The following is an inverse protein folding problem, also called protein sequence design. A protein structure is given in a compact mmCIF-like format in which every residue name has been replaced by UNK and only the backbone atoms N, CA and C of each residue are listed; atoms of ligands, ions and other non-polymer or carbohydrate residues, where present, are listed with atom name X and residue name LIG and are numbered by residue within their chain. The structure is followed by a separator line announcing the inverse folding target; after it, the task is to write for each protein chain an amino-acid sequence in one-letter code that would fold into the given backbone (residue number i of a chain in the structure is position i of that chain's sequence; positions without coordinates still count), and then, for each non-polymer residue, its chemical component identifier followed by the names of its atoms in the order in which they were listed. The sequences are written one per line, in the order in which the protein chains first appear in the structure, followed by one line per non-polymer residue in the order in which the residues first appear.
data_IF_385471346228
#
_entry.id   IF_385471346228
#
_cell.length_a   1.000
_cell.length_b   1.000
_cell.length_c   1.000
_cell.angle_alpha   90.00
_cell.angle_beta   90.00
_cell.angle_gamma   90.00
#
_symmetry.space_group_name_H-M   'P 1'
#
loop_
_entity.id
_entity.type
_entity.pdbx_description
1 polymer ?
#
# COMPACT_ATOMS: atom_id res chain seq x y z
N UNK A 1 -15.41 -25.97 -19.86
CA UNK A 1 -14.22 -25.72 -19.57
C UNK A 1 -13.74 -25.21 -18.41
N UNK A 2 -13.14 -25.35 -17.45
CA UNK A 2 -12.57 -24.87 -16.64
C UNK A 2 -11.48 -24.62 -16.56
N UNK A 3 -11.20 -23.74 -15.75
CA UNK A 3 -9.87 -22.98 -15.00
C UNK A 3 -8.97 -24.22 -14.86
N UNK A 4 -7.56 -24.57 -15.25
CA UNK A 4 -6.62 -25.46 -14.61
C UNK A 4 -5.81 -25.71 -13.31
N UNK A 5 -6.03 -26.01 -12.84
CA UNK A 5 -5.09 -25.35 -11.19
C UNK A 5 -4.43 -26.52 -11.23
N UNK A 6 -3.06 -26.28 -10.31
CA UNK A 6 -2.10 -27.13 -9.49
C UNK A 6 -2.87 -28.36 -8.53
N UNK A 7 -2.85 -29.33 -8.49
CA UNK A 7 -3.47 -30.62 -7.77
C UNK A 7 -2.80 -30.84 -6.72
N UNK A 8 -1.31 -30.59 -6.63
CA UNK A 8 -0.76 -30.91 -5.36
C UNK A 8 -0.42 -29.72 -4.72
N UNK A 9 -1.12 -29.60 -3.69
CA UNK A 9 -0.33 -28.85 -2.49
C UNK A 9 0.90 -28.78 -1.95
N UNK A 10 1.58 -27.39 -1.66
CA UNK A 10 2.86 -27.22 -0.84
C UNK A 10 2.67 -27.67 0.55
N UNK A 11 3.38 -28.69 1.26
CA UNK A 11 3.34 -29.23 2.34
C UNK A 11 4.24 -28.32 3.06
N UNK A 12 3.59 -27.79 4.42
CA UNK A 12 4.37 -27.09 5.30
C UNK A 12 5.45 -27.63 5.85
N UNK A 13 6.90 -27.93 6.35
CA UNK A 13 7.63 -28.34 6.58
C UNK A 13 9.00 -27.96 7.62
N UNK A 14 8.85 -28.32 8.39
CA UNK A 14 10.53 -27.47 9.54
C UNK A 14 11.35 -27.18 8.61
N UNK A 15 12.20 -26.51 8.62
CA UNK A 15 13.55 -26.45 7.90
C UNK A 15 14.90 -26.94 8.26
N UNK A 16 14.79 -27.55 9.61
CA UNK A 16 15.80 -28.01 9.91
C UNK A 16 15.92 -29.58 9.57
N UNK A 17 14.67 -29.82 10.43
CA UNK A 17 14.20 -31.48 9.64
C UNK A 17 13.67 -31.92 8.31
N UNK A 18 13.52 -31.24 7.93
CA UNK A 18 12.53 -31.39 6.67
C UNK A 18 10.90 -32.18 6.87
N UNK A 19 10.52 -32.55 7.73
CA UNK A 19 9.37 -33.00 7.91
C UNK A 19 8.46 -32.65 8.64
N UNK A 20 7.32 -32.87 8.02
CA UNK A 20 6.31 -32.54 8.69
C UNK A 20 5.02 -32.35 10.10
N UNK A 21 5.94 -33.83 10.84
CA UNK A 21 5.46 -34.20 11.57
C UNK A 21 5.78 -33.28 13.02
N UNK A 22 7.22 -32.46 12.30
CA UNK A 22 7.73 -31.57 13.85
C UNK A 22 6.99 -30.06 13.51
N UNK A 23 6.09 -29.73 12.60
CA UNK A 23 5.05 -28.90 12.52
C UNK A 23 3.92 -28.46 12.95
N UNK A 24 3.20 -28.23 13.92
CA UNK A 24 2.30 -28.18 14.28
C UNK A 24 1.27 -26.79 14.63
N UNK A 25 0.03 -27.28 13.83
CA UNK A 25 -1.03 -25.81 13.71
C UNK A 25 -1.97 -25.75 15.13
N UNK A 26 -1.54 -25.19 16.12
CA UNK A 26 -2.36 -24.39 17.14
C UNK A 26 -3.12 -23.60 16.79
N UNK A 27 -4.46 -23.54 16.84
CA UNK A 27 -5.14 -21.89 16.62
C UNK A 27 -6.21 -21.92 17.94
N UNK A 28 -5.61 -20.85 18.41
CA UNK A 28 -5.94 -20.12 19.59
C UNK A 28 -6.79 -19.06 19.31
N UNK A 29 -8.51 -19.27 20.14
CA UNK A 29 -9.01 -17.90 20.05
C UNK A 29 -8.96 -16.47 21.66
N UNK A 30 -9.24 -15.50 20.83
CA UNK A 30 -9.10 -14.79 21.87
C UNK A 30 -10.30 -13.64 21.27
N UNK A 31 -10.25 -13.18 22.63
CA UNK A 31 -11.87 -12.06 22.97
C UNK A 31 -10.13 -10.90 22.03
N UNK A 32 -11.26 -9.98 21.39
CA UNK A 32 -10.98 -8.84 20.60
C UNK A 32 -11.03 -7.74 21.79
N UNK A 33 -10.69 -8.16 22.73
CA UNK A 33 -10.65 -6.65 24.05
C UNK A 33 -8.89 -6.33 24.31
N UNK A 34 -9.15 -5.54 25.16
CA UNK A 34 -7.49 -5.06 25.58
C UNK A 34 -7.10 -5.98 26.19
N UNK A 35 -7.12 -7.01 27.06
CA UNK A 35 -6.91 -8.29 27.89
C UNK A 35 -6.32 -9.56 27.20
N UNK A 36 -6.86 -9.58 25.85
CA UNK A 36 -7.09 -10.24 24.79
C UNK A 36 -7.38 -11.88 25.37
N UNK A 37 -8.43 -11.83 26.39
CA UNK A 37 -8.33 -13.11 26.87
C UNK A 37 -9.11 -14.44 26.39
N UNK A 38 -8.16 -15.55 26.59
CA UNK A 38 -8.85 -16.82 25.72
C UNK A 38 -9.80 -17.25 25.86
N UNK A 39 -10.19 -18.04 24.40
CA UNK A 39 -11.64 -18.95 24.85
C UNK A 39 -11.77 -19.68 24.27
N UNK A 40 -12.57 -20.63 24.77
CA UNK A 40 -12.87 -21.76 24.36
C UNK A 40 -13.47 -22.25 23.30
N UNK A 41 -12.86 -23.17 22.24
CA UNK A 41 -13.69 -22.99 20.47
C UNK A 41 -14.84 -23.88 21.06
N UNK A 42 -15.49 -24.75 21.87
CA UNK A 42 -17.18 -24.74 21.90
C UNK A 42 -17.53 -23.59 22.76
N UNK A 43 -17.09 -22.48 23.27
CA UNK A 43 -17.94 -20.98 23.97
C UNK A 43 -17.83 -20.31 22.63
N UNK A 44 -17.17 -20.79 21.30
CA UNK A 44 -17.82 -19.66 20.32
C UNK A 44 -19.00 -19.89 19.01
N UNK A 45 -19.96 -19.25 19.25
CA UNK A 45 -20.97 -18.85 17.98
C UNK A 45 -20.85 -18.35 16.57
N UNK A 46 -21.24 -18.68 15.95
CA UNK A 46 -20.66 -18.18 14.38
C UNK A 46 -22.41 -16.94 14.41
N UNK A 47 -21.39 -16.08 13.87
CA UNK A 47 -22.57 -15.07 14.15
C UNK A 47 -22.50 -13.99 12.78
N UNK A 48 -23.62 -13.88 12.18
CA UNK A 48 -23.72 -12.68 10.79
C UNK A 48 -23.82 -10.92 11.05
N UNK A 49 -22.91 -10.60 10.46
CA UNK A 49 -22.90 -8.94 10.35
C UNK A 49 -24.36 -8.81 9.55
N UNK A 50 -25.53 -8.11 10.36
CA UNK A 50 -26.54 -7.56 10.30
C UNK A 50 -26.68 -6.15 9.98
N UNK A 51 -25.66 -5.06 9.05
CA UNK A 51 -25.82 -3.87 9.21
C UNK A 51 -24.74 -3.51 10.37
N UNK A 52 -25.16 -2.67 11.22
CA UNK A 52 -24.16 -2.22 12.24
C UNK A 52 -24.02 -3.71 13.35
N UNK A 53 -25.02 -4.64 13.51
CA UNK A 53 -25.12 -5.30 14.52
C UNK A 53 -24.61 -6.75 14.30
N UNK A 54 -23.90 -7.71 14.63
CA UNK A 54 -23.95 -8.97 14.95
C UNK A 54 -24.75 -9.89 15.67
N UNK A 55 -25.81 -10.55 14.73
CA UNK A 55 -26.27 -11.62 15.31
C UNK A 55 -26.22 -13.22 15.34
N UNK A 56 -26.11 -13.50 16.61
CA UNK A 56 -25.51 -15.08 16.47
C UNK A 56 -27.00 -15.98 15.81
N UNK A 57 -25.74 -16.73 15.34
CA UNK A 57 -26.78 -17.78 14.28
C UNK A 57 -26.28 -19.17 14.32
N UNK A 58 -26.68 -20.18 15.18
CA UNK A 58 -25.98 -21.68 15.10
C UNK A 58 -26.48 -22.30 13.44
N UNK A 59 -24.99 -22.99 13.88
CA UNK A 59 -25.42 -23.88 12.17
C UNK A 59 -26.40 -24.73 11.81
N UNK A 60 -27.26 -25.30 13.02
CA UNK A 60 -27.94 -26.02 12.88
C UNK A 60 -29.22 -25.23 12.55
N UNK A 61 -29.49 -23.29 13.26
CA UNK A 61 -30.43 -23.02 12.67
C UNK A 61 -30.10 -23.20 10.78
N UNK A 62 -28.93 -22.21 10.75
CA UNK A 62 -28.21 -22.29 9.24
C UNK A 62 -28.49 -23.27 8.06
N UNK A 63 -28.42 -24.36 8.63
CA UNK A 63 -28.61 -25.87 7.66
C UNK A 63 -30.51 -26.05 7.83
N UNK A 64 -31.29 -25.40 8.67
CA UNK A 64 -32.77 -25.93 8.68
C UNK A 64 -33.05 -24.65 8.02
N UNK A 65 -32.83 -23.61 8.55
CA UNK A 65 -33.53 -22.12 7.07
C UNK A 65 -32.94 -21.96 6.18
N UNK A 66 -31.46 -22.65 6.06
CA UNK A 66 -31.13 -22.42 4.36
C UNK A 66 -31.82 -22.98 3.11
N UNK A 67 -32.05 -22.35 2.19
CA UNK A 67 -32.79 -22.43 1.30
C UNK A 67 -32.76 -23.68 0.15
N UNK A 68 -33.19 -24.69 0.28
CA UNK A 68 -33.09 -25.87 0.10
C UNK A 68 -33.66 -26.28 -1.81
N UNK A 69 -32.56 -27.24 -2.43
CA UNK A 69 -33.07 -26.85 -4.14
C UNK A 69 -33.86 -28.20 -3.86
N UNK A 70 -34.73 -28.13 -5.15
CA UNK A 70 -35.34 -29.63 -5.75
C UNK A 70 -34.71 -30.82 -5.44
N UNK A 71 -33.62 -30.14 -6.58
CA UNK A 71 -32.75 -31.24 -7.72
C UNK A 71 -31.95 -30.67 -8.47
N UNK A 72 -30.65 -31.86 -9.13
CA UNK A 72 -30.63 -31.70 -10.38
C UNK A 72 -31.66 -31.01 -11.21
N UNK A 73 -31.09 -30.00 -11.81
CA UNK A 73 -32.22 -29.18 -12.90
C UNK A 73 -31.21 -28.53 -14.49
N UNK A 74 -32.22 -28.44 -15.16
CA UNK A 74 -31.95 -27.84 -16.75
C UNK A 74 -33.09 -27.33 -17.33
N UNK A 75 -33.52 -26.90 -16.77
CA UNK A 75 -35.04 -26.01 -17.20
C UNK A 75 -34.81 -24.49 -17.86
N UNK A 76 -35.73 -24.53 -19.00
CA UNK A 76 -35.66 -23.74 -20.20
C UNK A 76 -36.50 -22.55 -19.04
N UNK A 77 -36.48 -21.13 -19.14
CA UNK A 77 -37.29 -20.18 -18.31
C UNK A 77 -37.98 -19.42 -19.17
N UNK A 78 -37.24 -19.46 -20.05
CA UNK A 78 -37.68 -18.08 -21.34
C UNK A 78 -36.44 -18.43 -22.67
N UNK A 79 -37.14 -17.26 -23.50
CA UNK A 79 -36.11 -17.36 -24.95
C UNK A 79 -36.21 -15.94 -25.25
N UNK A 80 -34.94 -15.27 -25.69
CA UNK A 80 -34.71 -14.15 -26.24
C UNK A 80 -33.87 -14.04 -27.35
N UNK A 81 -33.84 -12.39 -27.76
CA UNK A 81 -32.42 -12.51 -28.79
C UNK A 81 -31.24 -12.65 -28.56
N UNK A 82 -30.35 -13.29 -29.17
CA UNK A 82 -28.99 -13.18 -28.88
C UNK A 82 -28.24 -12.21 -28.93
N UNK A 83 -29.00 -11.01 -29.26
CA UNK A 83 -28.68 -9.58 -29.16
C UNK A 83 -28.56 -8.85 -27.84
N UNK A 84 -29.40 -9.86 -26.85
CA UNK A 84 -29.89 -9.10 -25.92
C UNK A 84 -28.87 -9.02 -24.72
N UNK A 85 -28.33 -10.43 -24.91
CA UNK A 85 -26.89 -10.66 -24.13
C UNK A 85 -25.99 -10.52 -24.39
N UNK A 86 -25.30 -9.25 -23.96
CA UNK A 86 -23.76 -8.71 -23.96
C UNK A 86 -22.90 -10.14 -23.39
N UNK A 87 -21.93 -10.42 -24.21
CA UNK A 87 -20.91 -11.53 -23.66
C UNK A 87 -19.97 -10.53 -22.20
N UNK A 88 -19.87 -9.51 -21.75
CA UNK A 88 -19.56 -9.02 -20.81
C UNK A 88 -20.30 -9.28 -19.34
N UNK A 89 -21.67 -9.92 -19.72
CA UNK A 89 -22.16 -10.46 -18.85
C UNK A 89 -22.06 -11.87 -18.09
N UNK A 90 -21.76 -11.78 -19.11
CA UNK A 90 -20.91 -13.60 -18.87
C UNK A 90 -20.29 -13.74 -17.11
N UNK A 91 -20.90 -14.50 -16.47
CA UNK A 91 -20.73 -14.94 -15.02
C UNK A 91 -20.04 -16.46 -15.07
N UNK A 92 -19.50 -17.03 -13.55
CA UNK A 92 -19.10 -17.99 -13.67
C UNK A 92 -17.30 -18.34 -14.13
N UNK A 93 -16.90 -19.39 -13.90
CA UNK A 93 -15.69 -19.83 -14.06
C UNK A 93 -15.82 -20.95 -14.83
N UNK A 94 -16.56 -21.10 -15.50
CA UNK A 94 -17.03 -22.20 -16.50
C UNK A 94 -17.80 -22.34 -17.70
N UNK A 95 -17.38 -23.07 -18.91
CA UNK A 95 -18.58 -22.61 -19.86
C UNK A 95 -18.82 -24.18 -20.37
N UNK A 96 -20.22 -24.69 -19.94
CA UNK A 96 -20.41 -26.24 -19.89
C UNK A 96 -21.32 -26.50 -21.53
N UNK A 97 -20.87 -27.42 -21.64
CA UNK A 97 -21.42 -28.20 -23.24
C UNK A 97 -22.69 -28.91 -23.24
N UNK A 98 -23.68 -28.71 -23.46
CA UNK A 98 -24.76 -29.27 -23.30
C UNK A 98 -25.00 -29.97 -24.63
N UNK A 99 -25.16 -31.71 -24.37
CA UNK A 99 -25.34 -32.80 -25.62
C UNK A 99 -27.18 -33.60 -25.08
N UNK A 100 -27.19 -34.20 -26.27
CA UNK A 100 -28.59 -35.06 -25.84
C UNK A 100 -27.84 -36.57 -24.98
N UNK A 101 -28.41 -37.35 -24.33
CA UNK A 101 -27.96 -38.24 -23.32
C UNK A 101 -27.29 -38.93 -24.64
N UNK A 102 -26.04 -39.59 -23.73
CA UNK A 102 -25.28 -40.63 -24.79
C UNK A 102 -25.97 -42.03 -25.14
N UNK A 103 -26.64 -42.27 -26.28
CA UNK A 103 -27.29 -43.74 -26.97
C UNK A 103 -28.67 -43.40 -26.98
N UNK A 104 -29.42 -42.09 -26.66
CA UNK A 104 -30.48 -41.71 -27.03
C UNK A 104 -31.05 -41.27 -28.45
N UNK A 105 -31.30 -41.69 -29.37
CA UNK A 105 -31.40 -41.10 -30.44
C UNK A 105 -32.72 -40.05 -30.68
N UNK A 106 -33.84 -40.17 -30.39
CA UNK A 106 -35.19 -39.62 -29.86
C UNK A 106 -35.21 -38.05 -29.14
N UNK A 107 -33.84 -38.53 -28.20
CA UNK A 107 -33.90 -36.91 -27.81
C UNK A 107 -32.55 -36.24 -28.30
N UNK A 108 -31.38 -37.27 -28.98
CA UNK A 108 -30.91 -35.90 -30.04
C UNK A 108 -31.59 -35.29 -31.05
N UNK A 109 -32.01 -36.23 -31.53
CA UNK A 109 -33.43 -35.32 -32.85
C UNK A 109 -33.68 -34.00 -32.16
N UNK A 110 -34.67 -34.46 -31.17
CA UNK A 110 -35.38 -33.31 -30.31
C UNK A 110 -34.22 -32.50 -30.42
N UNK A 111 -33.00 -32.84 -29.53
CA UNK A 111 -32.00 -31.73 -29.25
C UNK A 111 -31.71 -31.19 -30.46
N UNK A 112 -31.23 -31.70 -31.71
CA UNK A 112 -30.87 -30.77 -32.99
C UNK A 112 -31.57 -29.89 -33.66
N UNK A 113 -32.87 -30.13 -33.48
CA UNK A 113 -34.09 -29.75 -33.60
C UNK A 113 -34.07 -28.18 -33.11
N UNK A 114 -34.32 -28.20 -31.68
CA UNK A 114 -34.24 -27.16 -30.85
C UNK A 114 -32.58 -26.11 -31.24
N UNK A 115 -31.48 -26.86 -30.82
CA UNK A 115 -30.19 -26.10 -31.97
C UNK A 115 -30.62 -25.45 -32.51
N UNK A 116 -30.97 -26.12 -34.08
CA UNK A 116 -30.90 -25.31 -35.06
C UNK A 116 -32.04 -24.27 -35.35
N UNK A 117 -32.91 -24.73 -34.24
CA UNK A 117 -34.20 -23.28 -34.09
C UNK A 117 -33.90 -22.18 -33.57
N UNK A 118 -32.90 -22.39 -32.76
CA UNK A 118 -31.97 -20.87 -32.16
C UNK A 118 -30.95 -20.56 -32.90
N UNK A 119 -30.57 -21.05 -33.65
CA UNK A 119 -29.44 -20.46 -34.70
C UNK A 119 -30.02 -19.83 -35.55
N UNK A 120 -30.91 -20.62 -36.42
CA UNK A 120 -32.22 -19.88 -37.26
C UNK A 120 -33.02 -18.75 -37.04
N UNK A 121 -33.57 -19.07 -35.66
CA UNK A 121 -33.91 -17.42 -35.38
C UNK A 121 -33.39 -16.25 -34.55
N UNK A 122 -31.81 -16.55 -34.17
CA UNK A 122 -31.17 -15.97 -33.62
C UNK A 122 -31.23 -15.23 -32.15
N UNK A 123 -31.76 -16.68 -31.46
CA UNK A 123 -32.77 -16.21 -30.48
C UNK A 123 -31.62 -17.84 -29.54
N UNK A 124 -31.74 -17.30 -28.02
CA UNK A 124 -31.18 -17.52 -27.23
C UNK A 124 -31.87 -18.15 -26.06
N UNK A 125 -31.66 -19.22 -25.33
CA UNK A 125 -32.78 -19.66 -23.92
C UNK A 125 -31.80 -19.31 -22.29
N UNK A 126 -32.76 -18.88 -21.99
CA UNK A 126 -32.42 -18.50 -20.05
C UNK A 126 -32.86 -19.59 -19.52
N UNK A 127 -32.21 -20.14 -18.92
CA UNK A 127 -31.75 -21.66 -17.78
C UNK A 127 -31.75 -21.54 -16.52
N UNK A 128 -32.50 -22.12 -15.82
CA UNK A 128 -32.28 -22.28 -14.84
C UNK A 128 -31.66 -23.35 -14.48
N UNK A 129 -30.23 -23.46 -13.78
CA UNK A 129 -29.85 -24.85 -13.91
C UNK A 129 -28.78 -24.98 -12.22
N UNK A 130 -29.25 -26.30 -12.10
CA UNK A 130 -28.70 -26.56 -10.75
C UNK A 130 -27.96 -27.97 -11.10
N UNK A 131 -26.86 -27.94 -10.07
CA UNK A 131 -25.97 -29.18 -10.56
C UNK A 131 -26.73 -30.31 -9.82
N UNK A 132 -26.62 -30.18 -8.70
CA UNK A 132 -27.62 -31.37 -7.94
C UNK A 132 -28.14 -30.71 -6.79
N UNK A 133 -28.60 -31.10 -4.90
CA UNK A 133 -29.15 -30.73 -4.23
C UNK A 133 -28.29 -29.93 -3.51
N UNK A 134 -26.90 -29.30 -3.30
CA UNK A 134 -25.93 -29.11 -3.03
C UNK A 134 -25.62 -27.41 -3.13
N UNK A 135 -26.01 -27.97 -4.47
CA UNK A 135 -25.62 -26.53 -5.64
C UNK A 135 -27.29 -25.33 -5.39
N UNK A 136 -26.48 -23.80 -5.27
CA UNK A 136 -27.37 -22.78 -5.51
C UNK A 136 -27.64 -22.98 -6.96
N UNK A 137 -29.13 -22.75 -7.14
CA UNK A 137 -29.94 -23.05 -8.86
C UNK A 137 -28.91 -21.75 -9.08
N UNK A 138 -28.38 -21.21 -10.48
CA UNK A 138 -28.01 -20.48 -11.70
C UNK A 138 -28.84 -20.03 -12.49
N UNK A 139 -28.75 -18.89 -12.99
CA UNK A 139 -29.29 -18.78 -13.90
C UNK A 139 -28.52 -18.43 -14.93
N UNK A 140 -28.86 -18.60 -16.12
CA UNK A 140 -27.69 -18.48 -17.37
C UNK A 140 -28.31 -18.61 -18.93
N UNK A 141 -27.47 -17.98 -19.29
CA UNK A 141 -27.97 -18.24 -21.26
C UNK A 141 -27.08 -19.90 -21.92
N UNK A 142 -28.27 -20.52 -22.42
CA UNK A 142 -27.81 -21.51 -23.38
C UNK A 142 -28.00 -21.14 -24.86
N UNK A 143 -27.01 -21.10 -25.21
CA UNK A 143 -26.92 -20.35 -26.91
C UNK A 143 -26.31 -21.35 -28.06
N UNK A 144 -26.52 -21.60 -29.61
CA UNK A 144 -26.23 -22.40 -29.99
C UNK A 144 -24.77 -22.47 -30.67
N UNK A 145 -24.27 -23.73 -30.88
CA UNK A 145 -22.86 -24.15 -30.99
C UNK A 145 -22.98 -25.14 -32.21
N UNK A 146 -22.97 -25.16 -33.65
CA UNK A 146 -22.87 -25.54 -34.42
C UNK A 146 -21.47 -25.96 -34.80
N UNK A 147 -20.58 -27.27 -35.36
CA UNK A 147 -19.45 -27.87 -35.87
C UNK A 147 -19.86 -28.72 -37.19
N UNK A 148 -19.26 -28.72 -37.80
CA UNK A 148 -19.29 -30.13 -38.81
C UNK A 148 -19.26 -31.53 -38.30
N UNK A 149 -18.81 -31.58 -37.10
CA UNK A 149 -18.26 -32.50 -36.38
C UNK A 149 -19.52 -32.79 -35.63
N UNK A 150 -20.63 -31.60 -34.74
CA UNK A 150 -21.43 -32.03 -33.68
C UNK A 150 -22.11 -30.38 -33.85
N UNK A 151 -23.34 -30.99 -32.98
CA UNK A 151 -24.07 -29.24 -32.37
C UNK A 151 -23.91 -29.26 -31.07
N UNK A 152 -24.44 -28.86 -30.11
CA UNK A 152 -24.22 -29.01 -28.89
C UNK A 152 -24.78 -26.93 -28.56
N UNK A 153 -25.37 -26.90 -27.24
CA UNK A 153 -25.55 -25.86 -26.77
C UNK A 153 -24.50 -25.28 -25.67
N UNK A 154 -23.61 -23.78 -25.62
CA UNK A 154 -23.20 -23.89 -24.66
C UNK A 154 -23.67 -22.78 -23.75
N UNK A 155 -23.47 -23.54 -22.04
CA UNK A 155 -24.04 -22.46 -21.18
C UNK A 155 -22.80 -21.80 -20.66
N UNK A 156 -23.46 -20.47 -20.27
CA UNK A 156 -22.78 -19.45 -18.98
C UNK A 156 -23.88 -19.13 -18.27
N UNK A 157 -22.96 -18.94 -17.32
CA UNK A 157 -23.99 -18.04 -16.02
C UNK A 157 -24.12 -16.40 -16.22
N UNK A 158 -24.76 -15.84 -15.91
CA UNK A 158 -25.71 -14.74 -15.94
C UNK A 158 -25.65 -14.19 -14.75
N UNK A 159 -25.74 -13.10 -14.41
CA UNK A 159 -25.10 -11.97 -13.06
C UNK A 159 -26.86 -12.08 -12.70
N UNK A 160 -26.96 -11.93 -11.60
CA UNK A 160 -27.98 -11.53 -10.22
C UNK A 160 -27.87 -9.98 -10.06
N UNK A 161 -29.17 -9.17 -10.29
CA UNK A 161 -29.23 -8.32 -9.84
C UNK A 161 -28.04 -7.44 -8.83
N UNK A 162 -27.43 -8.34 -7.60
CA UNK A 162 -26.86 -7.76 -6.54
C UNK A 162 -25.35 -8.30 -7.11
N UNK A 163 -24.71 -8.75 -8.19
CA UNK A 163 -23.79 -9.01 -9.17
C UNK A 163 -23.51 -7.47 -9.77
N UNK A 164 -24.14 -6.76 -9.92
CA UNK A 164 -24.01 -6.20 -11.16
C UNK A 164 -23.39 -4.95 -9.99
N UNK A 165 -21.85 -4.27 -10.91
CA UNK A 165 -21.55 -2.92 -10.40
C UNK A 165 -21.75 -1.91 -10.94
N UNK A 166 -22.45 -0.92 -10.83
CA UNK A 166 -23.14 0.65 -11.67
C UNK A 166 -22.04 1.78 -11.15
N UNK A 167 -20.90 1.54 -11.92
CA UNK A 167 -19.65 2.56 -11.92
C UNK A 167 -20.18 3.55 -13.32
N UNK A 168 -20.71 4.65 -12.61
CA UNK A 168 -20.60 5.56 -13.89
C UNK A 168 -19.20 6.46 -14.23
N UNK A 169 -19.03 6.28 -15.57
CA UNK A 169 -17.58 7.23 -15.99
C UNK A 169 -18.37 7.81 -17.02
N UNK A 170 -17.69 9.26 -17.04
CA UNK A 170 -17.36 10.53 -18.03
C UNK A 170 -17.20 9.85 -19.51
N UNK A 171 -18.40 10.00 -20.40
CA UNK A 171 -18.18 9.65 -21.42
C UNK A 171 -16.68 10.06 -22.62
N UNK A 172 -15.84 9.60 -22.88
CA UNK A 172 -14.99 10.14 -23.53
C UNK A 172 -15.08 10.59 -25.13
N UNK A 173 -16.23 10.12 -25.81
CA UNK A 173 -16.43 11.00 -27.01
C UNK A 173 -16.88 12.20 -27.09
N UNK A 174 -17.37 12.34 -25.99
CA UNK A 174 -17.81 14.10 -25.86
C UNK A 174 -17.00 14.81 -24.71
N UNK A 175 -16.11 14.45 -24.38
CA UNK A 175 -14.67 14.98 -23.73
C UNK A 175 -14.26 16.33 -24.82
N UNK A 176 -14.45 17.25 -24.07
CA UNK A 176 -13.26 18.72 -24.94
C UNK A 176 -11.81 18.94 -24.67
N UNK A 177 -11.40 18.01 -23.57
CA UNK A 177 -10.41 17.62 -23.47
C UNK A 177 -9.05 16.84 -24.05
N UNK A 178 -9.90 15.69 -24.21
CA UNK A 178 -9.29 14.29 -24.77
C UNK A 178 -9.84 14.07 -26.10
N UNK A 179 -9.75 15.02 -27.51
CA UNK A 179 -9.87 15.31 -28.53
C UNK A 179 -8.23 14.52 -29.57
N UNK A 180 -8.58 13.47 -29.92
CA UNK A 180 -6.90 12.99 -30.95
C UNK A 180 -7.40 13.88 -32.23
N UNK A 181 -5.96 14.66 -32.63
CA UNK A 181 -6.21 15.11 -33.57
C UNK A 181 -5.98 14.07 -34.81
N UNK A 182 -6.00 14.51 -36.10
CA UNK A 182 -6.08 13.49 -37.37
C UNK A 182 -4.99 13.07 -37.50
N UNK A 183 -3.13 13.68 -37.07
CA UNK A 183 -2.43 12.93 -37.25
C UNK A 183 -2.50 11.65 -36.16
N UNK A 184 -2.44 11.79 -34.49
CA UNK A 184 -2.85 10.94 -34.03
C UNK A 184 -3.99 9.98 -34.09
N UNK A 185 -5.06 10.20 -35.12
CA UNK A 185 -5.58 9.10 -35.49
C UNK A 185 -5.01 8.06 -36.51
N UNK A 186 -4.20 8.68 -37.91
CA UNK A 186 -3.88 8.59 -38.53
C UNK A 186 -2.31 7.30 -37.93
N UNK A 187 -1.79 8.04 -37.11
CA UNK A 187 -0.48 7.26 -36.34
C UNK A 187 -1.15 5.51 -35.75
N UNK A 188 -2.20 5.49 -34.99
CA UNK A 188 -2.90 4.93 -34.56
C UNK A 188 -3.83 3.79 -35.53
N UNK A 189 -4.12 4.31 -36.39
CA UNK A 189 -4.47 3.54 -37.48
C UNK A 189 -3.47 2.91 -37.99
N UNK A 190 -2.31 3.31 -38.57
CA UNK A 190 -1.48 2.55 -38.87
C UNK A 190 -0.67 1.66 -38.20
N UNK A 191 -0.42 1.77 -36.90
CA UNK A 191 -0.51 0.94 -36.04
C UNK A 191 -1.05 0.03 -35.42
N UNK A 192 -2.85 -0.17 -35.91
CA UNK A 192 -3.58 -1.54 -35.83
C UNK A 192 -3.24 -2.31 -37.30
N UNK A 193 -2.92 -1.72 -38.20
CA UNK A 193 -2.41 -2.33 -39.62
C UNK A 193 -1.58 -3.07 -39.74
N UNK A 194 -0.49 -2.58 -38.82
CA UNK A 194 0.96 -3.23 -38.47
C UNK A 194 0.73 -3.87 -37.18
N UNK A 195 0.00 -4.26 -36.00
CA UNK A 195 0.21 -5.33 -35.54
C UNK A 195 -1.35 -6.32 -35.24
N UNK A 196 -1.72 -5.96 -36.90
CA UNK A 196 -2.90 -7.50 -36.94
C UNK A 196 -2.31 -8.77 -36.85
N UNK A 197 -2.33 -9.90 -36.32
CA UNK A 197 -2.10 -11.30 -35.80
C UNK A 197 -3.13 -11.79 -36.70
N UNK A 198 -3.85 -11.18 -37.47
CA UNK A 198 -4.71 -11.96 -38.43
C UNK A 198 -4.30 -11.78 -40.04
N UNK A 199 -4.02 -12.79 -40.93
CA UNK A 199 -3.62 -12.64 -42.28
C UNK A 199 -4.95 -12.89 -43.12
N UNK A 200 -5.23 -12.44 -44.15
CA UNK A 200 -6.11 -12.58 -44.85
C UNK A 200 -5.51 -12.54 -46.52
N UNK A 201 -5.66 -14.10 -46.87
CA UNK A 201 -5.26 -14.29 -48.33
C UNK A 201 -6.98 -14.37 -49.28
N UNK A 202 -7.75 -13.67 -49.16
CA UNK A 202 -8.49 -14.31 -49.73
C UNK A 202 -9.59 -15.27 -49.50
N UNK A 203 -8.91 -16.69 -49.35
CA UNK A 203 -9.91 -17.60 -48.53
C UNK A 203 -9.55 -18.23 -47.73
N UNK A 204 -8.39 -18.08 -47.03
CA UNK A 204 -7.71 -18.54 -45.95
C UNK A 204 -7.17 -17.23 -44.70
N UNK A 205 -7.85 -17.98 -43.32
CA UNK A 205 -7.63 -17.13 -42.49
C UNK A 205 -6.12 -17.77 -41.50
N UNK A 206 -5.38 -17.23 -41.47
CA UNK A 206 -3.96 -17.39 -40.88
C UNK A 206 -4.06 -16.34 -39.88
N UNK A 207 -3.90 -17.25 -38.54
CA UNK A 207 -3.77 -16.05 -37.20
C UNK A 207 -2.65 -17.08 -37.06
N UNK A 208 -1.49 -15.73 -36.75
CA UNK A 208 -0.29 -16.02 -36.86
C UNK A 208 -0.05 -16.44 -35.19
N UNK A 209 -1.29 -16.00 -34.56
CA UNK A 209 -0.52 -16.23 -32.93
C UNK A 209 -2.23 -16.64 -32.11
N UNK A 210 -2.01 -17.75 -31.99
CA UNK A 210 -3.56 -18.67 -31.59
C UNK A 210 -2.83 -18.99 -30.15
N UNK A 211 -3.24 -17.76 -28.59
CA UNK A 211 -3.33 -17.96 -27.54
C UNK A 211 -3.97 -19.14 -27.07
N UNK A 212 -5.08 -19.80 -27.55
CA UNK A 212 -5.78 -20.80 -27.48
C UNK A 212 -5.38 -22.12 -27.40
N UNK A 213 -4.66 -22.28 -28.27
CA UNK A 213 -3.30 -23.58 -28.39
C UNK A 213 -2.29 -23.33 -27.47
N UNK A 214 -1.63 -22.44 -26.60
CA UNK A 214 -0.35 -22.28 -25.80
C UNK A 214 -1.05 -22.82 -24.32
N UNK A 215 -0.62 -23.58 -23.94
CA UNK A 215 -0.78 -24.02 -22.67
C UNK A 215 -0.01 -23.39 -21.66
N UNK A 216 -1.05 -23.72 -20.12
CA UNK A 216 -0.62 -22.30 -19.32
C UNK A 216 0.57 -22.68 -18.95
N UNK A 217 1.97 -21.76 -19.05
CA UNK A 217 3.40 -21.78 -19.17
C UNK A 217 3.64 -21.96 -17.95
N UNK A 218 2.64 -21.68 -16.35
CA UNK A 218 3.27 -21.97 -15.16
C UNK A 218 2.94 -23.29 -14.66
N UNK A 219 2.77 -24.72 -15.41
CA UNK A 219 2.76 -25.56 -15.32
C UNK A 219 4.42 -26.43 -15.32
N UNK A 220 4.84 -25.73 -16.91
CA UNK A 220 5.89 -25.75 -17.24
C UNK A 220 7.24 -25.08 -16.35
N UNK A 221 7.03 -24.17 -15.84
CA UNK A 221 8.17 -23.71 -15.35
C UNK A 221 8.39 -24.42 -13.88
N UNK A 222 6.83 -24.52 -13.31
CA UNK A 222 6.71 -25.41 -12.00
C UNK A 222 7.40 -26.64 -12.02
N UNK A 223 7.65 -27.40 -13.14
CA UNK A 223 8.30 -28.54 -13.75
C UNK A 223 9.57 -28.52 -13.62
N UNK A 224 9.86 -27.29 -14.59
CA UNK A 224 11.86 -26.93 -14.89
C UNK A 224 12.40 -26.58 -13.35
N UNK A 225 11.51 -25.64 -12.56
CA UNK A 225 11.92 -25.66 -10.79
C UNK A 225 12.11 -26.74 -10.03
N UNK A 226 10.63 -27.41 -10.10
CA UNK A 226 11.19 -29.22 -9.57
C UNK A 226 12.27 -29.60 -9.61
N UNK A 227 12.34 -30.10 -11.17
CA UNK A 227 13.41 -31.23 -11.60
C UNK A 227 14.62 -30.56 -11.16
N UNK A 228 15.05 -29.08 -11.27
CA UNK A 228 16.22 -28.17 -11.38
C UNK A 228 16.58 -28.85 -9.34
N UNK A 229 15.30 -28.46 -8.78
CA UNK A 229 15.89 -28.74 -7.57
C UNK A 229 15.91 -29.79 -6.73
N UNK A 230 15.11 -30.55 -7.74
CA UNK A 230 15.29 -32.46 -7.13
C UNK A 230 17.05 -33.04 -7.54
N UNK A 231 17.03 -32.32 -8.37
CA UNK A 231 18.52 -32.91 -8.99
C UNK A 231 19.88 -32.08 -8.45
N UNK A 232 19.41 -30.92 -8.58
CA UNK A 232 20.66 -29.88 -7.53
C UNK A 232 19.88 -28.78 -6.25
N UNK A 233 19.75 -29.77 -5.33
CA UNK A 233 19.30 -29.23 -4.40
C UNK A 233 20.18 -27.85 -3.87
N UNK A 234 21.18 -27.95 -3.74
CA UNK A 234 22.11 -26.80 -3.52
C UNK A 234 22.11 -25.09 -4.01
N UNK A 235 21.96 -25.69 -5.67
CA UNK A 235 21.91 -24.44 -6.48
C UNK A 235 20.35 -24.07 -6.71
N UNK A 236 20.82 -22.67 -6.88
CA UNK A 236 19.11 -21.43 -6.89
C UNK A 236 18.80 -22.02 -7.93
N UNK A 237 17.13 -20.93 -7.69
CA UNK A 237 16.29 -21.65 -9.10
C UNK A 237 16.86 -20.89 -10.16
N UNK A 238 16.57 -22.33 -11.06
CA UNK A 238 16.76 -21.95 -12.91
C UNK A 238 16.24 -20.63 -13.38
N UNK A 239 16.97 -19.66 -14.24
CA UNK A 239 16.70 -19.08 -15.41
C UNK A 239 14.81 -19.35 -15.99
N UNK A 240 13.97 -18.51 -16.05
CA UNK A 240 13.25 -19.14 -16.86
C UNK A 240 13.71 -19.70 -18.23
N UNK A 241 13.25 -20.73 -18.86
CA UNK A 241 13.93 -21.33 -20.47
C UNK A 241 13.40 -19.96 -21.27
N UNK A 242 14.38 -19.81 -22.42
CA UNK A 242 14.12 -19.28 -23.45
C UNK A 242 12.60 -19.54 -24.19
N UNK A 243 12.52 -20.85 -24.36
CA UNK A 243 11.18 -21.31 -25.45
C UNK A 243 10.11 -20.72 -24.33
N UNK A 244 10.29 -21.04 -23.42
CA UNK A 244 8.70 -20.24 -22.90
C UNK A 244 8.49 -18.92 -22.74
N UNK A 245 9.29 -17.92 -23.09
CA UNK A 245 9.08 -17.07 -23.17
C UNK A 245 8.88 -16.41 -24.79
N UNK A 246 9.44 -17.35 -25.60
CA UNK A 246 9.48 -17.23 -26.86
C UNK A 246 8.34 -17.35 -27.47
N UNK A 247 7.74 -18.63 -27.00
CA UNK A 247 6.11 -18.72 -27.05
C UNK A 247 4.90 -17.69 -26.53
N UNK A 248 5.52 -16.72 -25.41
CA UNK A 248 4.35 -15.85 -25.37
C UNK A 248 5.22 -14.58 -26.15
N UNK A 249 6.10 -14.47 -26.58
CA UNK A 249 6.65 -13.09 -27.02
C UNK A 249 5.92 -13.02 -28.34
N UNK A 250 5.55 -11.62 -28.81
CA UNK A 250 4.97 -11.37 -30.11
C UNK A 250 5.58 -11.96 -31.35
N UNK A 251 5.10 -12.39 -32.30
CA UNK A 251 5.97 -12.64 -33.80
C UNK A 251 6.35 -11.98 -34.58
N UNK A 252 7.85 -12.27 -34.35
CA UNK A 252 9.46 -11.82 -35.69
C UNK A 252 8.53 -10.80 -36.50
N UNK A 253 7.53 -11.22 -37.83
CA UNK A 253 6.86 -10.52 -38.26
C UNK A 253 6.29 -9.25 -37.98
N UNK A 254 5.26 -9.46 -36.90
CA UNK A 254 4.80 -8.31 -36.54
C UNK A 254 5.50 -6.91 -35.93
N UNK A 255 6.39 -7.89 -34.92
CA UNK A 255 7.24 -6.82 -33.97
C UNK A 255 8.25 -5.82 -35.19
N UNK A 256 9.05 -6.40 -36.06
CA UNK A 256 9.59 -5.82 -37.29
C UNK A 256 8.50 -4.78 -37.85
N UNK A 257 7.27 -5.39 -38.24
CA UNK A 257 6.40 -4.52 -39.06
C UNK A 257 6.08 -3.45 -38.43
N UNK A 258 5.94 -3.34 -36.91
CA UNK A 258 4.93 -2.50 -36.00
C UNK A 258 6.31 -1.23 -35.57
N UNK A 259 7.35 -1.37 -35.77
CA UNK A 259 8.33 -0.72 -35.29
C UNK A 259 8.28 0.66 -35.44
N UNK A 260 8.32 1.08 -36.93
CA UNK A 260 8.05 2.42 -37.54
C UNK A 260 6.76 2.68 -36.90
N UNK A 261 5.91 2.32 -37.36
CA UNK A 261 4.34 2.99 -36.63
C UNK A 261 4.12 2.99 -34.71
N UNK A 262 5.02 2.42 -34.17
CA UNK A 262 5.36 2.92 -32.74
C UNK A 262 6.13 4.02 -32.36
N UNK A 263 7.08 4.20 -32.93
CA UNK A 263 7.92 5.29 -32.86
C UNK A 263 7.19 6.62 -33.37
N UNK A 264 6.26 6.55 -34.34
CA UNK A 264 5.64 7.69 -35.15
C UNK A 264 4.22 8.09 -33.60
N UNK A 265 3.97 7.08 -33.19
CA UNK A 265 3.11 6.92 -31.91
C UNK A 265 3.82 7.49 -30.29
N UNK A 266 4.86 7.30 -30.43
CA UNK A 266 5.43 7.58 -29.73
C UNK A 266 5.94 9.53 -29.45
N UNK A 267 5.83 9.61 -30.55
CA UNK A 267 6.55 10.84 -30.96
C UNK A 267 5.03 11.89 -30.70
N UNK A 268 3.89 11.24 -30.99
CA UNK A 268 2.84 12.18 -31.50
C UNK A 268 1.67 12.21 -29.78
N UNK A 269 2.07 11.50 -28.83
CA UNK A 269 1.79 10.70 -27.39
C UNK A 269 2.36 11.31 -26.67
N UNK A 270 2.46 12.98 -26.04
CA UNK A 270 4.02 12.79 -25.44
C UNK A 270 3.44 12.96 -23.68
N UNK A 271 3.87 11.19 -23.46
CA UNK A 271 3.52 10.95 -22.07
C UNK A 271 4.23 11.47 -20.57
N UNK A 272 4.22 12.23 -19.96
CA UNK A 272 4.75 12.60 -18.93
C UNK A 272 4.74 11.42 -17.61
N UNK A 273 5.72 10.83 -17.29
CA UNK A 273 5.70 9.95 -15.85
C UNK A 273 5.46 10.76 -14.90
N UNK A 274 4.84 10.88 -14.30
CA UNK A 274 4.43 11.37 -12.88
C UNK A 274 4.92 10.64 -11.66
N UNK A 275 6.02 10.91 -11.18
CA UNK A 275 6.57 10.26 -10.47
C UNK A 275 6.06 9.56 -9.14
N UNK A 276 6.22 8.44 -9.41
CA UNK A 276 5.44 7.24 -8.60
C UNK A 276 6.07 7.36 -7.35
N UNK A 277 6.07 6.86 -5.69
CA UNK A 277 6.46 6.79 -4.71
C UNK A 277 7.45 5.75 -5.20
N UNK A 278 9.02 6.45 -5.21
CA UNK A 278 10.14 4.96 -5.85
C UNK A 278 9.88 3.88 -4.57
N UNK A 279 9.58 2.71 -5.56
CA UNK A 279 9.48 1.02 -5.16
C UNK A 279 10.81 1.22 -4.18
N UNK A 280 10.21 0.91 -2.84
CA UNK A 280 11.38 0.81 -1.50
C UNK A 280 12.53 0.17 -2.45
N UNK A 281 13.63 0.73 -2.14
CA UNK A 281 14.65 -0.36 -2.65
C UNK A 281 15.10 -1.24 -1.74
N UNK A 282 14.63 -2.15 -2.13
CA UNK A 282 15.11 -3.60 -1.16
C UNK A 282 16.85 -3.52 -1.54
N UNK A 283 17.34 -3.72 -0.27
CA UNK A 283 18.35 -4.57 0.38
C UNK A 283 19.32 -4.80 -1.39
N UNK A 284 18.80 -5.46 -2.06
CA UNK A 284 19.06 -6.22 -3.03
C UNK A 284 19.79 -5.14 -4.26
N UNK A 285 19.05 -4.36 -4.30
CA UNK A 285 19.54 -3.31 -5.38
C UNK A 285 20.87 -2.34 -4.45
N UNK A 286 20.64 -2.12 -3.25
CA UNK A 286 21.54 -1.27 -2.47
C UNK A 286 22.94 -2.52 -3.20
N UNK A 287 22.93 -3.80 -2.92
CA UNK A 287 23.93 -4.68 -2.81
C UNK A 287 24.35 -5.11 -3.94
N UNK A 288 24.00 -4.63 -4.90
CA UNK A 288 24.36 -5.11 -6.49
C UNK A 288 26.06 -4.89 -6.82
N UNK A 289 27.04 -5.73 -5.75
CA UNK A 289 27.98 -5.44 -6.51
C UNK A 289 28.25 -6.23 -7.45
N UNK A 290 28.84 -5.33 -8.75
CA UNK A 290 29.27 -6.18 -10.00
C UNK A 290 30.44 -5.80 -9.33
N UNK A 291 30.86 -7.65 -9.39
CA UNK A 291 32.52 -7.90 -8.73
C UNK A 291 33.43 -7.96 -9.54
N UNK A 292 33.74 -6.94 -10.33
CA UNK A 292 34.46 -6.47 -11.53
C UNK A 292 34.97 -5.22 -11.10
N UNK A 293 35.62 -4.30 -9.97
CA UNK A 293 36.36 -3.38 -10.01
C UNK A 293 37.04 -3.61 -8.29
N UNK A 294 38.47 -3.06 -8.33
CA UNK A 294 39.21 -3.38 -6.96
C UNK A 294 39.17 -2.56 -6.33
N UNK A 295 38.82 -3.05 -5.24
CA UNK A 295 38.65 -2.06 -3.88
C UNK A 295 39.81 -0.98 -3.81
N UNK A 296 39.90 -0.16 -3.82
CA UNK A 296 40.33 1.20 -2.94
C UNK A 296 40.21 1.40 -1.56
N UNK A 297 40.51 1.00 -0.52
CA UNK A 297 41.68 0.62 0.57
C UNK A 297 40.48 1.47 1.76
N UNK A 298 39.66 0.81 2.14
CA UNK A 298 39.49 1.47 3.58
C UNK A 298 40.10 2.03 4.95
N UNK A 299 39.92 2.94 5.83
CA UNK A 299 40.99 2.88 6.45
C UNK A 299 39.97 2.29 7.72
N UNK A 300 41.04 1.67 8.67
CA UNK A 300 40.38 0.59 9.94
C UNK A 300 39.67 1.77 11.07
N UNK A 301 38.63 1.98 11.54
CA UNK A 301 37.92 2.50 12.74
C UNK A 301 38.33 0.96 13.49
N UNK A 302 38.72 0.97 14.84
CA UNK A 302 38.56 0.33 15.79
C UNK A 302 36.97 0.66 16.47
N UNK A 303 36.72 -1.15 17.16
CA UNK A 303 35.44 -1.31 17.41
C UNK A 303 35.29 -0.51 18.84
N UNK A 304 34.53 0.52 19.57
CA UNK A 304 34.45 0.97 20.65
C UNK A 304 32.52 0.08 20.26
N UNK A 305 31.86 -0.67 21.69
CA UNK A 305 30.95 -1.27 22.07
C UNK A 305 30.00 0.12 21.93
N UNK A 306 29.52 0.36 21.72
CA UNK A 306 27.86 1.13 22.06
C UNK A 306 26.38 1.00 21.44
N UNK A 307 25.66 0.33 22.49
CA UNK A 307 23.92 0.20 21.38
C UNK A 307 23.54 0.53 19.97
N UNK A 308 23.80 -0.60 19.35
CA UNK A 308 23.22 -0.62 18.09
C UNK A 308 21.09 -0.79 18.04
N UNK A 309 20.84 0.17 18.48
CA UNK A 309 19.28 0.80 18.71
C UNK A 309 18.16 0.63 17.22
N UNK A 310 17.43 -0.91 16.93
CA UNK A 310 16.33 -0.54 15.77
C UNK A 310 16.05 1.07 15.40
N UNK A 311 16.17 1.87 16.45
CA UNK A 311 15.45 3.31 16.36
C UNK A 311 16.13 3.66 15.14
N UNK A 312 17.34 3.96 15.10
CA UNK A 312 18.19 4.85 14.22
C UNK A 312 18.31 4.44 12.87
N UNK A 313 17.78 3.52 12.48
CA UNK A 313 17.18 3.36 10.79
C UNK A 313 15.80 3.64 10.70
N UNK A 314 15.33 4.18 11.69
CA UNK A 314 14.13 4.82 11.06
C UNK A 314 13.81 6.24 11.04
N UNK A 315 15.05 6.97 12.04
CA UNK A 315 15.37 8.54 11.82
C UNK A 315 16.26 8.05 10.52
N UNK A 316 15.63 8.47 9.60
CA UNK A 316 16.10 9.13 7.89
C UNK A 316 17.02 10.37 8.88
N UNK A 317 18.26 10.25 7.92
CA UNK A 317 19.60 11.35 7.81
C UNK A 317 19.09 12.46 8.79
N UNK A 318 18.80 12.71 9.78
CA UNK A 318 18.40 13.83 10.47
C UNK A 318 19.45 15.49 9.59
N UNK A 319 18.31 16.00 9.30
CA UNK A 319 19.04 17.44 8.70
C UNK A 319 18.68 18.97 9.48
N UNK A 320 17.95 18.67 10.24
CA UNK A 320 17.52 19.72 11.16
C UNK A 320 16.59 19.51 12.43
N UNK A 321 16.83 20.25 13.57
CA UNK A 321 16.72 19.69 14.36
C UNK A 321 14.47 20.18 14.72
N UNK A 322 14.25 18.60 14.89
CA UNK A 322 13.24 18.40 14.88
C UNK A 322 12.17 18.71 16.29
N UNK A 323 10.97 18.30 16.12
CA UNK A 323 9.96 18.69 17.75
C UNK A 323 10.08 17.76 18.82
N UNK A 324 10.72 16.97 18.34
CA UNK A 324 10.38 14.77 19.02
C UNK A 324 11.27 14.93 20.11
N UNK A 325 12.86 15.03 19.71
CA UNK A 325 13.44 15.41 20.81
C UNK A 325 14.70 16.44 19.77
N UNK A 326 14.91 17.52 20.39
CA UNK A 326 15.48 18.73 19.91
C UNK A 326 16.89 18.61 20.35
N UNK A 327 17.36 18.50 21.87
CA UNK A 327 18.64 18.11 22.06
C UNK A 327 18.95 17.33 21.67
N UNK A 328 18.93 15.98 20.97
CA UNK A 328 19.32 15.01 20.61
C UNK A 328 19.54 15.17 19.10
N UNK A 329 18.50 15.72 18.40
CA UNK A 329 18.79 16.01 17.45
C UNK A 329 20.37 16.82 16.75
N UNK A 330 20.39 18.23 18.29
CA UNK A 330 21.44 19.52 17.66
C UNK A 330 22.52 18.34 18.28
N UNK A 331 23.06 17.64 19.28
CA UNK A 331 24.57 16.52 19.10
C UNK A 331 24.37 16.00 18.03
N UNK A 332 23.93 15.30 17.32
CA UNK A 332 23.69 14.63 16.63
C UNK A 332 24.76 15.96 14.82
N UNK A 333 23.88 16.88 14.91
CA UNK A 333 24.09 17.87 13.89
C UNK A 333 25.33 18.40 14.24
N UNK A 334 25.61 18.62 15.53
CA UNK A 334 26.95 19.66 15.44
C UNK A 334 28.30 18.57 15.74
N UNK A 335 27.74 17.53 15.71
CA UNK A 335 29.11 16.47 15.49
C UNK A 335 29.18 15.95 14.12
N UNK A 336 28.13 16.29 12.83
CA UNK A 336 28.55 16.08 11.42
C UNK A 336 29.31 17.29 11.06
N UNK A 337 30.59 17.18 10.53
CA UNK A 337 31.52 17.84 9.98
C UNK A 337 31.57 18.73 8.58
N UNK A 338 30.21 18.79 8.28
CA UNK A 338 29.76 19.86 7.57
C UNK A 338 28.83 20.60 7.61
N UNK A 339 28.41 21.16 9.08
CA UNK A 339 27.15 21.74 9.19
C UNK A 339 27.58 23.23 10.06
N UNK A 340 27.34 24.58 10.00
CA UNK A 340 27.67 25.92 10.43
C UNK A 340 27.00 26.01 12.01
N UNK A 341 27.82 25.46 12.46
CA UNK A 341 27.38 25.83 14.36
C UNK A 341 26.09 26.71 14.01
N UNK A 342 26.42 28.18 13.74
CA UNK A 342 25.56 29.03 13.70
C UNK A 342 24.51 28.63 13.02
N UNK A 343 23.82 28.14 12.31
CA UNK A 343 22.74 27.44 11.57
C UNK A 343 21.89 26.58 12.11
N UNK A 344 22.68 25.76 12.94
CA UNK A 344 22.12 24.49 13.45
C UNK A 344 21.72 25.23 15.32
N UNK A 345 22.49 26.01 15.61
CA UNK A 345 22.36 26.67 16.77
C UNK A 345 20.57 27.75 16.44
N UNK A 346 20.73 28.75 15.64
CA UNK A 346 19.83 29.25 15.12
C UNK A 346 18.10 28.42 15.49
N UNK A 347 17.95 27.20 14.61
CA UNK A 347 17.15 26.24 14.83
C UNK A 347 17.06 25.84 15.86
N UNK A 348 17.89 25.34 17.06
CA UNK A 348 17.60 25.22 17.98
C UNK A 348 17.07 26.50 19.22
N UNK A 349 17.21 27.19 18.53
CA UNK A 349 16.86 28.16 19.12
C UNK A 349 15.65 28.86 19.03
N UNK A 350 14.96 29.03 17.82
CA UNK A 350 13.63 28.62 17.29
C UNK A 350 12.82 27.80 17.66
N UNK A 351 13.62 26.59 18.29
CA UNK A 351 12.89 25.56 18.60
C UNK A 351 11.86 25.55 20.10
N UNK A 352 13.02 26.52 20.85
CA UNK A 352 12.98 26.61 22.03
C UNK A 352 11.96 28.08 22.39
N UNK A 353 12.10 28.83 21.45
CA UNK A 353 11.08 29.73 21.53
C UNK A 353 9.54 29.13 21.23
N UNK A 354 9.52 28.58 19.86
CA UNK A 354 7.78 27.83 19.79
C UNK A 354 7.38 26.38 21.09
N UNK A 355 8.28 26.13 22.03
CA UNK A 355 8.25 25.55 23.26
C UNK A 355 7.97 26.31 24.20
N UNK A 356 7.95 27.83 24.73
CA UNK A 356 7.59 28.79 25.09
C UNK A 356 6.13 29.51 25.18
N UNK A 357 6.16 29.63 23.60
CA UNK A 357 4.73 29.75 22.98
C UNK A 357 3.42 29.16 23.74
N UNK A 358 3.84 27.53 23.77
CA UNK A 358 2.84 26.78 24.14
C UNK A 358 2.89 26.28 25.63
N UNK A 359 2.71 27.17 26.41
CA UNK A 359 3.03 27.02 27.73
C UNK A 359 2.32 26.46 29.04
N UNK A 360 3.13 24.63 28.31
CA UNK A 360 2.81 23.76 29.15
C UNK A 360 4.32 23.13 30.17
N UNK A 361 4.30 22.85 31.33
CA UNK A 361 5.33 22.44 32.43
C UNK A 361 6.56 21.12 31.46
N UNK A 362 5.59 20.24 31.00
CA UNK A 362 6.36 19.75 29.40
C UNK A 362 7.23 19.90 28.72
N UNK A 363 6.69 21.44 27.88
CA UNK A 363 7.50 21.97 26.73
C UNK A 363 8.61 22.64 27.76
N UNK A 364 8.32 23.51 28.65
CA UNK A 364 9.34 23.91 29.44
C UNK A 364 10.68 22.77 30.06
N UNK A 365 10.32 21.96 30.29
CA UNK A 365 11.23 20.49 30.90
C UNK A 365 12.47 20.57 29.67
N UNK A 366 11.60 20.39 28.89
CA UNK A 366 11.86 20.03 26.86
C UNK A 366 13.16 21.35 26.69
N UNK A 367 12.44 22.58 26.77
CA UNK A 367 13.46 23.76 26.73
C UNK A 367 14.57 23.78 27.59
N UNK A 368 14.54 23.94 28.68
CA UNK A 368 15.25 23.55 29.38
C UNK A 368 16.84 22.75 29.27
N UNK A 369 15.90 21.28 28.99
CA UNK A 369 16.72 20.31 28.88
C UNK A 369 17.80 20.78 27.27
N UNK A 370 17.22 21.70 26.38
CA UNK A 370 17.71 21.76 25.41
C UNK A 370 19.42 22.72 25.49
N UNK A 371 18.57 24.17 26.45
CA UNK A 371 19.48 24.84 27.23
C UNK A 371 20.64 24.44 27.45
N UNK A 372 20.55 23.50 28.28
CA UNK A 372 21.86 22.52 28.63
C UNK A 372 22.87 22.15 27.84
N UNK A 373 22.14 21.35 26.50
CA UNK A 373 22.64 20.66 25.91
C UNK A 373 23.51 21.91 24.95
N UNK A 374 23.00 22.50 24.81
CA UNK A 374 23.71 24.13 23.66
C UNK A 374 24.97 24.77 24.72
N UNK A 375 24.66 24.81 26.03
CA UNK A 375 26.13 25.38 26.68
C UNK A 375 26.74 24.30 26.96
N UNK A 376 26.61 23.19 26.82
CA UNK A 376 27.32 21.73 27.03
C UNK A 376 28.24 22.03 25.76
N UNK A 377 27.75 22.05 24.34
CA UNK A 377 27.82 21.73 23.04
C UNK A 377 28.89 22.98 22.72
N UNK A 378 28.25 24.36 23.04
CA UNK A 378 28.93 25.66 22.80
C UNK A 378 30.45 25.93 23.80
N UNK A 379 30.67 24.91 24.78
CA UNK A 379 31.40 24.94 25.23
C UNK A 379 32.72 24.07 24.95
N UNK A 380 32.20 22.67 24.54
CA UNK A 380 33.19 21.99 23.74
C UNK A 380 34.18 22.37 22.44
N UNK A 381 32.74 23.33 21.93
CA UNK A 381 33.51 23.73 20.27
C UNK A 381 33.93 25.57 20.49
N UNK A 382 34.00 25.96 21.80
CA UNK A 382 34.46 27.19 21.81
C UNK A 382 33.54 28.17 21.52
N UNK A 383 32.45 28.12 20.94
CA UNK A 383 31.49 29.17 19.92
C UNK A 383 30.69 29.93 21.69
N UNK A 384 31.12 30.43 22.28
CA UNK A 384 30.65 30.61 23.99
C UNK A 384 30.16 31.84 23.41
N UNK A 385 29.92 32.90 22.56
CA UNK A 385 29.56 33.87 22.42
C UNK A 385 27.92 33.74 21.90
N UNK A 386 27.95 32.59 20.89
CA UNK A 386 26.60 32.60 20.86
C UNK A 386 25.55 32.47 21.68
N UNK A 387 25.92 31.71 22.61
CA UNK A 387 25.40 31.06 23.90
C UNK A 387 24.88 32.43 24.71
N UNK A 388 25.88 33.06 25.61
CA UNK A 388 25.61 34.26 26.30
C UNK A 388 24.93 35.00 25.30
N UNK A 389 25.31 35.35 24.40
CA UNK A 389 24.04 36.44 24.03
C UNK A 389 22.98 35.92 23.32
N UNK A 390 22.39 34.28 22.85
CA UNK A 390 20.97 34.13 23.02
C UNK A 390 20.80 34.05 24.71
N UNK A 391 21.42 33.51 25.55
CA UNK A 391 20.89 33.94 26.78
C UNK A 391 20.37 35.52 27.45
N UNK A 392 21.20 36.15 26.79
CA UNK A 392 21.23 37.42 27.39
C UNK A 392 19.37 37.82 26.52
N UNK A 393 19.80 37.55 25.09
CA UNK A 393 18.21 37.60 24.40
C UNK A 393 16.65 37.22 24.78
N UNK A 394 17.31 35.62 25.48
CA UNK A 394 16.16 35.40 26.38
C UNK A 394 15.44 35.79 27.21
N UNK A 395 16.60 36.44 28.45
CA UNK A 395 16.35 37.14 29.69
C UNK A 395 15.43 38.83 29.14
N UNK A 396 15.86 39.10 28.35
CA UNK A 396 15.22 40.37 27.46
C UNK A 396 13.73 40.05 26.68
N UNK A 397 13.38 38.37 26.55
CA UNK A 397 11.95 38.15 26.14
C UNK A 397 11.18 37.90 26.95
N UNK A 398 11.85 37.30 28.17
CA UNK A 398 11.07 37.03 29.54
C UNK A 398 10.45 37.88 30.27
N UNK A 399 11.17 39.25 30.20
CA UNK A 399 10.71 40.52 30.84
C UNK A 399 8.66 40.85 30.66
N UNK A 400 8.01 39.98 30.23
CA UNK A 400 6.72 39.66 29.80
C UNK A 400 6.20 38.65 30.41
N UNK A 401 5.13 39.64 31.73
CA UNK A 401 5.08 38.82 32.63
C UNK A 401 4.10 37.39 32.67
N UNK A 402 4.10 36.73 31.79
CA UNK A 402 3.57 35.25 31.65
C UNK A 402 4.83 33.93 31.57
N UNK A 403 6.01 34.66 31.71
CA UNK A 403 6.89 33.30 31.88
C UNK A 403 7.79 33.37 33.01
N UNK A 404 6.88 34.40 34.08
CA UNK A 404 8.00 33.84 35.29
C UNK A 404 8.41 32.58 35.98
N UNK A 405 7.33 31.43 35.78
CA UNK A 405 7.35 30.08 36.21
C UNK A 405 8.77 29.25 35.18
N UNK A 406 8.93 30.06 34.31
CA UNK A 406 10.36 29.20 33.62
C UNK A 406 11.12 29.67 33.94
N UNK A 407 11.23 31.11 34.36
CA UNK A 407 12.94 31.83 34.76
C UNK A 407 12.96 31.36 36.33
N UNK A 408 12.22 31.44 36.86
CA UNK A 408 12.42 30.33 38.22
C UNK A 408 12.70 29.39 38.50
N UNK A 409 12.69 28.12 37.25
CA UNK A 409 12.97 26.75 36.97
C UNK A 409 14.38 26.97 36.58
N UNK A 410 14.65 27.70 35.75
CA UNK A 410 15.90 28.09 35.23
C UNK A 410 16.97 28.74 36.39
N UNK A 411 16.38 29.72 37.61
CA UNK A 411 17.28 29.72 38.30
C UNK A 411 17.45 28.92 39.61
N UNK A 412 16.03 27.58 39.64
CA UNK A 412 16.32 26.82 40.29
C UNK A 412 17.43 25.43 39.72
N UNK A 413 17.79 25.38 38.54
CA UNK A 413 18.57 24.67 37.89
C UNK A 413 20.06 25.12 37.47
N UNK A 414 19.86 26.57 38.14
CA UNK A 414 21.69 27.49 38.16
C UNK A 414 22.05 27.27 36.71
N UNK A 415 21.16 27.62 35.56
CA UNK A 415 21.92 27.97 34.37
C UNK A 415 22.18 29.06 34.53
N UNK A 416 23.06 29.56 34.30
CA UNK A 416 23.64 31.04 34.16
C UNK A 416 24.74 31.50 32.76
N UNK A 417 25.29 32.56 32.68
CA UNK A 417 26.40 32.51 31.36
C UNK A 417 27.83 31.63 31.38
N UNK A 418 27.95 31.46 30.68
CA UNK A 418 29.11 30.75 30.73
C UNK A 418 30.38 31.86 31.00
N UNK A 419 31.16 31.89 32.48
CA UNK A 419 32.21 32.49 33.09
C UNK A 419 33.56 32.47 32.46
N UNK A 420 34.34 33.45 32.28
CA UNK A 420 35.81 33.59 32.04
C UNK A 420 36.53 32.34 32.99
N UNK A 421 36.04 31.79 33.94
CA UNK A 421 36.59 30.63 34.48
C UNK A 421 36.41 29.22 34.17
N UNK A 422 35.11 28.95 32.96
CA UNK A 422 35.33 27.62 32.20
C UNK A 422 35.54 27.85 30.89
N UNK A 423 35.43 29.17 30.17
CA UNK A 423 36.22 29.04 28.84
C UNK A 423 36.61 30.57 28.53
N UNK A 424 37.98 30.64 28.07
CA UNK A 424 39.46 31.52 27.96
C UNK A 424 38.62 32.44 26.79
N UNK A 425 37.41 32.07 26.39
CA UNK A 425 37.16 33.08 25.37
C UNK A 425 35.91 33.66 25.52
N UNK A 426 35.55 33.81 26.93
CA UNK A 426 34.20 34.38 27.68
C UNK A 426 35.05 35.75 28.10
N UNK A 427 33.88 36.85 27.51
CA UNK A 427 33.80 37.99 28.20
C UNK A 427 33.31 38.65 29.42
N UNK A 428 32.68 37.31 30.22
CA UNK A 428 31.79 37.83 31.20
C UNK A 428 32.22 36.91 32.20
N UNK A 429 32.57 38.02 33.50
CA UNK A 429 33.11 37.44 35.22
C UNK A 429 31.93 37.03 35.91
N UNK A 430 32.44 35.83 37.11
CA UNK A 430 31.99 35.25 37.71
C UNK A 430 30.92 35.76 38.77
N UNK A 431 30.91 37.48 39.17
CA UNK A 431 29.68 38.20 39.75
C UNK A 431 28.79 38.37 38.57
N UNK A 432 29.43 38.91 37.45
CA UNK A 432 28.83 39.15 36.54
C UNK A 432 27.32 37.53 35.87
N UNK A 433 27.48 36.71 35.88
CA UNK A 433 27.08 35.67 35.96
C UNK A 433 26.01 35.33 37.31
N UNK A 434 26.69 35.44 38.25
CA UNK A 434 25.68 35.91 39.59
C UNK A 434 24.50 36.76 39.91
N UNK A 435 24.92 37.94 39.75
CA UNK A 435 24.19 39.39 39.01
C UNK A 435 22.82 38.82 38.41
N UNK A 436 23.47 38.02 37.03
CA UNK A 436 21.99 37.52 36.03
C UNK A 436 21.21 37.32 36.70
N UNK A 437 21.16 36.44 37.80
CA UNK A 437 19.78 35.64 38.25
C UNK A 437 19.34 35.98 39.18
N UNK A 438 19.93 37.17 39.36
CA UNK A 438 19.14 37.93 40.74
C UNK A 438 18.19 38.75 40.51
N UNK A 439 16.85 38.86 41.25
CA UNK A 439 15.48 39.84 40.65
C UNK A 439 15.95 41.10 40.80
N UNK A 440 15.53 42.09 40.10
CA UNK A 440 15.82 43.48 40.35
C UNK A 440 14.76 43.78 41.25
N UNK A 441 15.11 44.80 42.51
CA UNK A 441 14.51 45.53 43.09
C UNK A 441 14.08 46.74 42.59
N UNK A 442 12.41 46.67 42.62
CA UNK A 442 11.90 47.60 42.29
C UNK A 442 11.79 48.71 43.46
N UNK A 443 12.31 49.80 43.08
CA UNK A 443 12.03 51.08 44.44
C UNK A 443 10.54 51.72 44.57
N UNK A 444 9.81 51.60 45.11
CA UNK A 444 8.63 52.55 45.89
C UNK A 444 8.84 53.83 45.34
N UNK A 445 8.04 54.13 43.96
CA UNK A 445 7.45 55.43 44.48
C UNK A 445 6.46 56.24 44.22
N UNK A 446 5.39 56.75 45.32
CA UNK A 446 4.24 57.22 45.55
C UNK A 446 3.40 57.83 44.31
N UNK A 447 1.88 57.38 44.00
CA UNK A 447 1.04 58.45 43.71
C UNK A 447 -0.36 58.36 44.59
N UNK A 448 -1.15 59.29 44.50
CA UNK A 448 -2.29 59.21 45.47
C UNK A 448 -3.89 59.06 45.10
N UNK A 449 -4.52 59.16 46.39
CA UNK A 449 -5.82 58.21 46.10
C UNK A 449 -6.97 58.54 45.38
N UNK A 450 -8.09 57.64 45.62
CA UNK A 450 -9.73 57.43 44.95
C UNK A 450 -10.05 58.04 43.78
N UNK A 451 -11.31 57.34 43.51
CA UNK A 451 -12.09 57.10 43.10
C UNK A 451 -13.27 56.04 43.02
N UNK A 452 -14.45 55.75 43.84
CA UNK A 452 -15.47 54.91 43.97
C UNK A 452 -15.91 54.64 43.12
N UNK A 453 -16.36 53.28 42.39
CA UNK A 453 -17.61 53.42 41.09
C UNK A 453 -17.97 51.64 41.08
N UNK A 454 -19.03 51.30 41.80
CA UNK A 454 -19.14 50.11 41.61
C UNK A 454 -19.65 49.79 40.21
N UNK A 455 -20.13 48.13 40.05
CA UNK A 455 -21.54 47.50 39.86
C UNK A 455 -21.27 46.09 40.11
N UNK A 456 -22.34 45.38 40.79
CA UNK A 456 -22.65 43.88 40.99
C UNK A 456 -23.14 43.43 39.40
N UNK A 457 -23.33 41.71 39.74
CA UNK A 457 -23.80 40.78 39.48
C UNK A 457 -23.99 40.67 37.91
N UNK A 458 -23.41 39.34 37.91
CA UNK A 458 -24.77 38.21 37.62
C UNK A 458 -24.05 36.32 37.93
N UNK A 459 -24.84 36.11 38.66
CA UNK A 459 -25.12 34.56 38.73
C UNK A 459 -25.73 34.18 37.90
N UNK A 460 -25.71 32.96 36.72
CA UNK A 460 -26.34 31.93 37.89
C UNK A 460 -26.17 30.99 35.93
N UNK A 461 -25.70 29.67 36.33
CA UNK A 461 -26.09 28.22 36.59
C UNK A 461 -25.28 26.62 36.23
N UNK A 462 -24.97 26.40 37.16
CA UNK A 462 -24.83 24.98 36.93
C UNK A 462 -25.76 24.25 36.91
N UNK A 463 -26.04 23.16 35.39
CA UNK A 463 -25.91 21.78 35.91
C UNK A 463 -25.22 20.72 34.51
#
# INVERSE_FOLDING_TARGET
VTEERVKKLWTIVDAKTLRKEDVEKETVYCLNDDDETEVQKDDTIQGFRYGSDIIPFSKEDEEQMKYKTEGKCFSVLGFTRSSQIQRHYYMGNQALKVFAAKDDTNAAVAFSALVRALDELKVVAVVRYAYDRRSNPQIGVAFPYIKDAYECLIYVQLPYMEDLRQYVFSSLNNSKKCVPTVDQLSAVDSLIDSMNLVHEDGETFEDLFKPSKILNPHFQRLYQCLQHKAFHPDKPLPPIEQHLLEMLEMPCVVKERCQTPLERVKALFPLKEVGKKKEEKTAQDIFKDNEDEPSLKKPKIEDEEGSFSIMKLAEGNITSVGSVNPAEDFRILVKKKNADFKDVSQQLINRIDQFLENKGSQYYMKGIDCIRVFREEAMKLSEVQCFNDFLQALKTKLEDKALADFWDIMVQDRISLITKDEAEESSVTGEEAEKFLAPKEQKNETLPPTDEGGDVDDLVSTV
#
